data_IF_668798845555
#
_entry.id   IF_668798845555
#
_cell.length_a   1.000
_cell.length_b   1.000
_cell.length_c   1.000
_cell.angle_alpha   90.00
_cell.angle_beta   90.00
_cell.angle_gamma   90.00
#
_symmetry.space_group_name_H-M   'P 1'
#
loop_
_entity.id
_entity.type
_entity.pdbx_description
1 polymer ?
#
# COMPACT_ATOMS: atom_id res chain seq x y z
N UNK A 1 23.77 37.08 -16.01
CA UNK A 1 23.88 36.11 -15.21
C UNK A 1 23.69 35.40 -14.83
N UNK A 2 24.64 33.91 -15.60
CA UNK A 2 23.69 32.34 -15.41
C UNK A 2 24.60 32.01 -13.99
N UNK A 3 23.74 31.68 -13.40
CA UNK A 3 23.60 31.63 -11.87
C UNK A 3 24.67 30.07 -12.07
N UNK A 4 25.52 29.62 -10.77
CA UNK A 4 26.44 28.51 -10.98
C UNK A 4 25.34 27.44 -10.86
N UNK A 5 24.92 27.10 -12.16
CA UNK A 5 24.55 25.50 -12.17
C UNK A 5 24.96 24.50 -11.38
N UNK A 6 25.22 23.95 -9.87
CA UNK A 6 25.58 22.88 -9.85
C UNK A 6 25.11 21.93 -10.60
N UNK A 7 26.50 21.46 -10.73
CA UNK A 7 26.29 20.09 -11.48
C UNK A 7 26.09 18.85 -11.35
N UNK A 8 24.97 18.81 -10.98
CA UNK A 8 24.80 17.34 -10.19
C UNK A 8 24.87 16.37 -11.18
N UNK A 9 25.41 15.04 -10.86
CA UNK A 9 25.72 14.10 -11.61
C UNK A 9 24.52 13.41 -12.09
N UNK A 10 23.61 13.25 -13.28
CA UNK A 10 22.14 12.90 -13.53
C UNK A 10 22.81 11.48 -14.59
N UNK A 11 21.72 10.15 -14.29
CA UNK A 11 21.76 9.22 -15.24
C UNK A 11 21.18 9.42 -16.50
N UNK A 12 22.04 8.60 -17.80
CA UNK A 12 21.94 8.89 -19.41
C UNK A 12 20.52 9.15 -19.53
N UNK A 13 19.14 8.68 -18.89
CA UNK A 13 18.18 8.23 -19.74
C UNK A 13 17.44 10.05 -18.87
N UNK A 14 17.99 10.40 -17.11
CA UNK A 14 17.38 11.37 -17.24
C UNK A 14 18.14 12.83 -17.81
N UNK A 15 19.29 12.60 -18.02
CA UNK A 15 20.31 13.68 -18.80
C UNK A 15 19.61 14.17 -20.25
N UNK A 16 19.07 12.92 -21.09
CA UNK A 16 18.29 13.13 -21.94
C UNK A 16 17.09 13.30 -22.11
N UNK A 17 16.59 13.54 -21.31
CA UNK A 17 14.93 14.31 -20.98
C UNK A 17 15.02 15.26 -20.23
N UNK A 18 16.17 15.83 -19.82
CA UNK A 18 16.48 17.32 -18.95
C UNK A 18 16.78 18.31 -20.62
N UNK A 19 17.43 17.51 -21.65
CA UNK A 19 17.61 18.30 -22.49
C UNK A 19 16.21 18.47 -23.62
N UNK A 20 15.75 17.18 -23.63
CA UNK A 20 14.67 17.37 -24.53
C UNK A 20 13.89 19.12 -24.53
N UNK A 21 13.46 19.85 -25.63
CA UNK A 21 13.23 20.59 -25.75
C UNK A 21 11.62 20.67 -26.18
N UNK A 22 10.45 20.91 -25.05
CA UNK A 22 9.34 20.90 -25.68
C UNK A 22 8.83 21.70 -26.69
N UNK A 23 8.34 21.11 -27.91
CA UNK A 23 7.56 21.77 -29.05
C UNK A 23 6.10 21.64 -28.97
N UNK A 24 5.19 22.75 -28.38
CA UNK A 24 3.71 22.45 -27.82
C UNK A 24 3.07 22.90 -29.07
N UNK A 25 2.16 21.50 -29.43
CA UNK A 25 1.41 21.56 -30.31
C UNK A 25 -0.13 21.44 -30.07
N UNK A 26 -0.90 21.98 -30.96
CA UNK A 26 -2.29 21.87 -30.52
C UNK A 26 -3.13 20.39 -30.03
N UNK A 27 -2.52 19.37 -30.54
CA UNK A 27 -2.28 17.74 -29.62
C UNK A 27 -2.02 17.92 -27.99
N UNK A 28 -0.90 18.42 -27.70
CA UNK A 28 -0.32 18.09 -26.58
C UNK A 28 -1.21 19.34 -25.38
N UNK A 29 -1.46 20.19 -26.11
CA UNK A 29 -1.99 21.41 -25.28
C UNK A 29 -3.98 20.66 -25.24
N UNK A 30 -4.16 20.32 -25.76
CA UNK A 30 -5.59 19.37 -25.43
C UNK A 30 -5.27 18.40 -24.65
N UNK A 31 -4.69 17.17 -24.66
CA UNK A 31 -4.29 16.11 -23.72
C UNK A 31 -3.70 16.58 -22.39
N UNK A 32 -3.10 17.59 -22.16
CA UNK A 32 -2.77 18.17 -20.72
C UNK A 32 -4.07 19.08 -20.24
N UNK A 33 -4.76 19.39 -21.16
CA UNK A 33 -6.50 19.96 -20.82
C UNK A 33 -7.50 18.83 -20.04
N UNK A 34 -7.40 17.92 -20.81
CA UNK A 34 -7.89 16.84 -20.64
C UNK A 34 -7.38 16.08 -19.30
N UNK A 35 -6.12 15.97 -19.19
CA UNK A 35 -5.46 15.38 -17.70
C UNK A 35 -5.37 16.67 -17.01
N UNK A 36 -6.08 17.77 -16.61
CA UNK A 36 -5.92 18.81 -15.75
C UNK A 36 -7.37 18.38 -15.13
N UNK A 37 -8.63 18.44 -16.22
CA UNK A 37 -9.62 18.48 -15.97
C UNK A 37 -10.03 16.70 -15.39
N UNK A 38 -9.38 15.57 -15.40
CA UNK A 38 -9.89 14.34 -15.42
C UNK A 38 -8.88 14.32 -13.64
N UNK A 39 -7.77 14.71 -13.17
CA UNK A 39 -7.07 14.87 -12.30
C UNK A 39 -7.35 15.52 -11.13
N UNK A 40 -8.10 16.41 -11.69
CA UNK A 40 -8.76 17.52 -10.63
C UNK A 40 -10.56 17.03 -10.33
N UNK A 41 -11.06 16.36 -11.18
CA UNK A 41 -12.50 16.02 -10.60
C UNK A 41 -11.70 14.22 -9.70
N UNK A 42 -10.83 13.72 -10.01
CA UNK A 42 -10.54 12.62 -9.48
C UNK A 42 -10.03 13.29 -8.15
N UNK A 43 -9.52 14.38 -7.54
CA UNK A 43 -9.28 14.90 -6.06
C UNK A 43 -10.18 15.04 -5.88
N UNK A 44 -11.16 15.87 -6.05
CA UNK A 44 -12.59 16.12 -5.20
C UNK A 44 -13.53 15.04 -5.11
N UNK A 45 -13.47 14.01 -6.22
CA UNK A 45 -14.25 12.74 -5.74
C UNK A 45 -13.67 12.42 -4.67
N UNK A 46 -12.03 12.27 -4.53
CA UNK A 46 -11.56 11.29 -4.07
C UNK A 46 -11.03 11.56 -2.41
N UNK A 47 -11.15 13.21 -2.42
CA UNK A 47 -11.26 14.24 -1.46
C UNK A 47 -12.76 13.80 -0.14
N UNK A 48 -14.31 14.09 -1.11
CA UNK A 48 -15.03 13.72 -0.75
C UNK A 48 -15.40 12.52 -0.34
N UNK A 49 -14.76 11.63 -1.11
CA UNK A 49 -15.36 9.96 -0.05
C UNK A 49 -14.76 9.57 0.34
N UNK A 50 -13.42 9.32 0.91
CA UNK A 50 -12.55 9.40 1.60
C UNK A 50 -13.24 9.96 2.64
N UNK A 51 -13.28 11.51 2.95
CA UNK A 51 -13.23 12.31 3.93
C UNK A 51 -14.63 11.81 4.69
N UNK A 52 -15.96 11.47 3.81
CA UNK A 52 -17.23 10.95 4.48
C UNK A 52 -17.06 9.57 5.19
N UNK A 53 -16.40 8.75 4.41
CA UNK A 53 -16.17 7.21 4.70
C UNK A 53 -15.13 7.58 6.22
N UNK A 54 -14.61 8.07 6.69
CA UNK A 54 -13.74 8.77 7.50
C UNK A 54 -14.50 9.05 8.72
N UNK A 55 -15.38 10.26 8.16
CA UNK A 55 -16.75 10.68 9.50
C UNK A 55 -17.60 9.70 9.28
N UNK A 56 -18.11 9.06 8.86
CA UNK A 56 -19.06 8.23 8.96
C UNK A 56 -18.64 7.00 9.94
N UNK A 57 -17.55 6.10 9.21
CA UNK A 57 -16.86 5.15 9.88
C UNK A 57 -16.37 5.58 11.65
N UNK A 58 -15.94 6.97 11.48
CA UNK A 58 -14.77 7.36 12.57
C UNK A 58 -15.78 7.79 14.00
N UNK A 59 -17.19 8.44 13.59
CA UNK A 59 -17.87 8.91 14.26
C UNK A 59 -19.26 8.98 14.62
N UNK A 60 -19.95 8.07 13.03
CA UNK A 60 -21.57 7.47 13.37
C UNK A 60 -21.72 5.94 13.44
N UNK A 61 -20.44 5.39 13.19
CA UNK A 61 -20.69 3.77 13.32
C UNK A 61 -19.42 3.55 14.89
N UNK A 62 -20.12 2.01 15.59
CA UNK A 62 -19.64 1.30 16.33
C UNK A 62 -17.98 1.17 16.33
N UNK A 63 -17.25 1.06 16.87
CA UNK A 63 -15.77 0.61 16.27
C UNK A 63 -15.71 -0.59 16.76
N UNK A 64 -14.63 -1.31 15.39
CA UNK A 64 -14.90 -2.74 14.97
C UNK A 64 -13.78 -2.71 14.76
N UNK A 65 -12.94 -4.06 14.76
CA UNK A 65 -11.91 -4.50 14.34
C UNK A 65 -11.84 -4.11 12.71
N UNK A 66 -12.79 -4.39 12.05
CA UNK A 66 -13.17 -4.24 10.45
C UNK A 66 -12.81 -2.53 10.11
N UNK A 67 -14.23 -1.99 11.31
CA UNK A 67 -14.02 -0.47 10.86
C UNK A 67 -12.62 -0.03 11.30
N UNK A 68 -11.77 0.08 12.17
CA UNK A 68 -10.51 0.19 12.52
C UNK A 68 -9.80 -0.19 10.65
N UNK A 69 -9.55 -1.22 10.21
CA UNK A 69 -8.68 -1.29 9.13
C UNK A 69 -9.62 -0.36 7.99
N UNK A 70 -10.61 0.13 8.21
CA UNK A 70 -11.50 0.85 7.00
C UNK A 70 -10.65 2.10 7.18
N UNK A 71 -10.67 2.64 8.27
CA UNK A 71 -10.20 3.99 8.70
C UNK A 71 -9.06 4.45 8.49
N UNK A 72 -8.11 3.29 8.41
CA UNK A 72 -6.50 3.66 8.20
C UNK A 72 -6.66 3.37 6.62
N UNK A 73 -7.34 2.61 6.09
CA UNK A 73 -7.37 2.55 4.79
C UNK A 73 -7.98 4.09 3.79
N UNK A 74 -9.10 4.30 4.30
CA UNK A 74 -9.44 5.67 3.99
C UNK A 74 -8.18 6.92 4.55
N UNK A 75 -7.63 6.96 5.59
CA UNK A 75 -6.76 7.62 5.72
C UNK A 75 -5.84 7.83 5.03
N UNK A 76 -5.42 6.63 4.21
CA UNK A 76 -4.20 6.41 2.92
C UNK A 76 -4.47 7.28 2.25
N UNK A 77 -6.10 6.93 1.52
CA UNK A 77 -6.55 7.08 0.16
C UNK A 77 -6.76 8.92 0.46
N UNK A 78 -7.06 9.09 1.18
CA UNK A 78 -7.24 10.33 1.79
C UNK A 78 -5.98 11.32 1.43
N UNK A 79 -5.26 10.78 2.28
CA UNK A 79 -3.88 11.60 2.26
C UNK A 79 -3.20 11.50 0.28
N UNK A 80 -3.36 10.61 -0.33
CA UNK A 80 -3.37 10.36 -1.68
C UNK A 80 -4.23 11.48 -2.63
N UNK A 81 -5.23 11.20 -2.18
CA UNK A 81 -6.19 12.53 -2.46
C UNK A 81 -5.98 13.61 -2.30
N UNK A 82 -4.97 13.97 -1.47
CA UNK A 82 -4.63 15.25 -1.03
C UNK A 82 -3.74 15.73 -2.01
N UNK A 83 -2.88 14.70 -2.54
CA UNK A 83 -1.69 15.45 -2.98
C UNK A 83 -2.07 15.37 -4.25
N UNK A 84 -2.98 14.88 -4.64
CA UNK A 84 -3.55 14.62 -6.59
C UNK A 84 -3.22 16.61 -7.01
N UNK A 85 -4.08 17.39 -6.18
CA UNK A 85 -4.33 18.93 -6.65
C UNK A 85 -3.27 19.43 -7.21
N UNK A 86 -1.90 19.27 -6.42
CA UNK A 86 -0.32 19.47 -6.88
C UNK A 86 0.11 19.11 -7.81
N UNK A 87 -0.62 17.83 -8.16
CA UNK A 87 -0.17 16.91 -9.59
C UNK A 87 -0.70 17.37 -10.45
N UNK A 88 -2.42 18.44 -10.41
CA UNK A 88 -3.21 19.07 -11.15
C UNK A 88 -2.17 20.12 -11.82
N UNK A 89 -1.87 20.78 -10.82
CA UNK A 89 -0.79 21.94 -10.59
C UNK A 89 -0.01 21.94 -11.21
N UNK A 90 0.92 20.95 -11.14
CA UNK A 90 1.96 20.96 -12.16
C UNK A 90 1.52 20.40 -13.63
N UNK A 91 0.03 19.54 -13.57
CA UNK A 91 0.35 19.88 -15.32
C UNK A 91 -0.15 20.74 -15.80
N UNK A 92 -1.29 21.83 -14.83
CA UNK A 92 -1.58 22.70 -15.36
C UNK A 92 -0.41 24.18 -15.75
N UNK A 93 0.75 23.77 -15.20
CA UNK A 93 2.04 25.05 -15.19
C UNK A 93 3.05 24.48 -16.69
N UNK A 94 2.22 23.57 -17.22
CA UNK A 94 2.91 23.04 -18.81
C UNK A 94 4.34 21.68 -17.85
N UNK A 95 3.67 20.44 -17.22
CA UNK A 95 4.75 19.88 -16.20
C UNK A 95 6.22 20.36 -15.69
N UNK A 96 5.85 21.55 -15.47
CA UNK A 96 6.62 21.96 -14.96
C UNK A 96 6.57 22.33 -12.72
N UNK A 97 8.12 21.50 -11.94
CA UNK A 97 7.82 21.29 -10.61
C UNK A 97 7.93 22.77 -10.11
N UNK A 98 7.16 23.84 -9.87
CA UNK A 98 7.10 25.06 -8.93
C UNK A 98 7.43 25.17 -7.45
N UNK A 99 6.92 24.52 -6.95
CA UNK A 99 6.69 24.09 -5.81
C UNK A 99 8.07 24.18 -4.42
N UNK A 100 9.03 24.31 -5.34
CA UNK A 100 10.55 23.60 -4.17
C UNK A 100 10.69 22.32 -4.39
N UNK A 101 12.22 21.75 -3.78
CA UNK A 101 12.79 20.83 -3.55
C UNK A 101 11.89 19.58 -2.44
N UNK A 102 11.51 20.35 -1.44
CA UNK A 102 11.57 19.54 -0.24
C UNK A 102 9.92 19.02 -0.46
N UNK A 103 9.03 19.93 -0.75
CA UNK A 103 7.54 19.85 -1.41
C UNK A 103 7.47 18.29 -2.71
N UNK A 104 8.55 18.30 -3.44
CA UNK A 104 9.12 17.70 -4.54
C UNK A 104 8.89 15.97 -3.92
N UNK A 105 10.13 15.85 -3.02
CA UNK A 105 10.05 14.45 -2.24
C UNK A 105 8.57 14.26 -1.63
N UNK A 106 8.06 14.97 -0.40
CA UNK A 106 7.13 15.14 0.31
C UNK A 106 5.89 14.32 -0.63
N UNK A 107 5.35 15.65 -1.95
CA UNK A 107 4.58 14.87 -3.10
C UNK A 107 4.33 13.29 -3.08
N UNK A 108 5.79 13.04 -4.02
CA UNK A 108 6.31 11.95 -4.37
C UNK A 108 6.38 11.18 -3.38
N UNK A 109 6.38 10.85 -1.70
CA UNK A 109 6.40 10.06 -0.54
C UNK A 109 5.03 9.79 -0.14
N UNK A 110 4.37 10.74 -0.49
CA UNK A 110 2.50 10.18 0.07
C UNK A 110 1.91 9.74 -1.26
N UNK A 111 2.37 9.38 -2.42
CA UNK A 111 2.63 8.73 -3.12
C UNK A 111 2.44 6.47 -3.07
N UNK A 112 3.78 6.75 -2.66
CA UNK A 112 4.63 5.80 -2.32
C UNK A 112 4.07 4.94 -1.04
N UNK A 113 4.00 6.14 -0.17
CA UNK A 113 3.48 5.79 1.41
C UNK A 113 1.69 4.85 1.00
N UNK A 114 0.82 5.68 0.53
CA UNK A 114 -0.50 5.26 0.19
C UNK A 114 -0.43 3.76 -0.70
N UNK A 115 0.45 3.69 -1.65
CA UNK A 115 0.55 2.29 -2.53
C UNK A 115 1.00 1.37 -1.43
N UNK A 116 2.08 1.26 -0.45
CA UNK A 116 2.73 0.63 0.76
C UNK A 116 1.63 0.29 2.20
N UNK A 117 1.36 1.68 2.16
CA UNK A 117 0.14 1.41 3.20
C UNK A 117 -1.72 0.50 3.05
N UNK A 118 -1.85 1.13 1.96
CA UNK A 118 -3.18 0.59 1.20
C UNK A 118 -3.02 -1.33 0.82
N UNK A 119 -1.61 -1.45 0.06
CA UNK A 119 -1.17 -2.59 -0.14
C UNK A 119 -1.13 -3.93 1.34
N UNK A 120 -0.44 -3.51 2.51
CA UNK A 120 0.02 -4.00 4.02
C UNK A 120 -1.65 -4.23 4.34
N UNK A 121 -2.16 -2.82 4.51
CA UNK A 121 -3.71 -2.49 5.49
C UNK A 121 -5.16 -3.67 4.63
N UNK A 122 -4.62 -4.36 2.83
CA UNK A 122 -5.82 -4.91 2.26
C UNK A 122 -4.98 -6.07 2.57
N UNK A 123 -3.90 -6.33 2.73
CA UNK A 123 -3.41 -7.58 3.23
C UNK A 123 -3.93 -8.29 4.59
N UNK A 124 -3.69 -7.29 5.30
CA UNK A 124 -4.02 -7.10 6.77
C UNK A 124 -5.69 -7.95 6.86
N UNK A 125 -6.54 -6.89 5.99
CA UNK A 125 -8.10 -7.41 6.02
C UNK A 125 -8.09 -8.66 5.23
N UNK A 126 -7.34 -9.15 4.21
CA UNK A 126 -7.93 -10.36 3.57
C UNK A 126 -6.94 -11.52 4.99
N UNK A 127 -5.92 -11.45 5.80
CA UNK A 127 -5.58 -12.19 6.74
C UNK A 127 -6.85 -11.97 8.02
N UNK A 128 -7.13 -11.09 8.37
CA UNK A 128 -7.89 -11.00 9.31
C UNK A 128 -9.34 -12.18 9.06
N UNK A 129 -9.78 -11.51 7.60
CA UNK A 129 -10.91 -12.50 7.35
C UNK A 129 -10.86 -13.91 6.99
N UNK A 130 -9.09 -14.45 6.97
CA UNK A 130 -9.12 -15.73 6.68
C UNK A 130 -8.78 -16.57 8.14
N UNK A 131 -8.25 -15.95 9.38
CA UNK A 131 -8.41 -16.43 10.42
C UNK A 131 -9.79 -16.05 11.46
N UNK A 132 -10.52 -15.54 10.96
CA UNK A 132 -12.39 -15.28 11.32
C UNK A 132 -12.75 -16.61 10.77
N UNK A 133 -12.35 -17.65 10.14
CA UNK A 133 -12.93 -18.99 9.46
C UNK A 133 -11.95 -20.09 9.73
N UNK A 134 -10.84 -19.85 9.93
CA UNK A 134 -10.16 -20.89 10.31
C UNK A 134 -9.95 -21.26 11.63
N UNK A 135 -9.81 -20.00 11.95
CA UNK A 135 -9.76 -20.02 14.24
C UNK A 135 -10.75 -19.54 15.03
N UNK A 136 -12.18 -19.71 14.92
CA UNK A 136 -13.25 -18.81 14.90
C UNK A 136 -13.31 -18.54 16.97
N UNK A 137 -12.81 -19.84 17.57
CA UNK A 137 -12.42 -19.36 18.45
C UNK A 137 -11.13 -18.75 19.33
N UNK A 138 -10.34 -18.78 18.78
CA UNK A 138 -9.57 -17.69 18.84
C UNK A 138 -9.49 -16.01 18.70
N UNK A 139 -10.72 -16.01 17.26
CA UNK A 139 -10.31 -14.81 17.07
C UNK A 139 -11.53 -14.12 18.00
N UNK A 140 -12.54 -14.83 18.34
CA UNK A 140 -13.40 -14.28 19.62
C UNK A 140 -12.50 -13.72 20.70
N UNK A 141 -11.54 -14.15 21.23
CA UNK A 141 -10.70 -14.17 22.57
C UNK A 141 -9.68 -13.19 22.62
N UNK A 142 -9.10 -13.10 20.87
CA UNK A 142 -7.72 -12.45 20.81
C UNK A 142 -8.14 -10.77 20.12
N UNK A 143 -9.37 -11.08 19.46
CA UNK A 143 -9.34 -9.63 17.72
C UNK A 143 -10.16 -8.60 18.67
N UNK A 144 -9.22 -7.98 19.51
CA UNK A 144 -9.63 -6.50 19.89
C UNK A 144 -9.35 -5.65 18.89
N UNK A 145 -10.16 -4.04 19.22
CA UNK A 145 -10.02 -2.87 18.52
C UNK A 145 -8.37 -2.34 19.15
N UNK A 146 -7.79 -3.06 20.12
CA UNK A 146 -6.73 -2.14 19.99
C UNK A 146 -5.74 -2.88 19.86
N UNK A 147 -5.35 -4.35 19.74
CA UNK A 147 -4.92 -4.96 18.74
C UNK A 147 -4.49 -4.86 17.11
N UNK A 148 -6.05 -4.60 16.41
CA UNK A 148 -6.14 -3.96 15.07
C UNK A 148 -5.49 -2.43 14.85
N UNK A 149 -5.18 -1.69 15.67
CA UNK A 149 -4.67 -0.42 15.78
C UNK A 149 -3.04 -0.61 15.87
N UNK A 150 -2.94 -1.24 16.87
CA UNK A 150 -1.40 -1.69 17.15
C UNK A 150 -0.62 -2.05 15.26
N UNK A 151 -1.93 -3.27 14.80
CA UNK A 151 -0.97 -3.83 13.69
C UNK A 151 -1.10 -2.35 12.70
N UNK A 152 -1.99 -1.94 12.67
CA UNK A 152 -1.96 -0.48 11.43
C UNK A 152 -0.67 0.07 12.04
N UNK A 153 -0.73 0.86 13.30
CA UNK A 153 0.85 1.49 13.38
C UNK A 153 2.09 0.66 12.86
N UNK A 154 1.99 -0.29 13.23
CA UNK A 154 2.98 -1.20 12.80
C UNK A 154 3.28 -1.06 11.35
N UNK A 155 2.07 -1.58 10.49
CA UNK A 155 1.75 -1.10 8.96
C UNK A 155 1.99 0.00 8.29
N UNK A 156 1.90 0.96 9.28
CA UNK A 156 2.35 2.48 8.58
C UNK A 156 3.61 2.88 9.35
N UNK A 157 4.24 2.32 10.11
CA UNK A 157 5.53 2.48 10.32
C UNK A 157 6.85 1.82 9.25
N UNK A 158 6.09 0.58 8.64
CA UNK A 158 6.91 -0.44 8.07
C UNK A 158 6.47 0.12 6.06
N UNK A 159 5.70 1.04 6.47
CA UNK A 159 4.67 1.73 4.88
C UNK A 159 6.24 3.01 4.84
N UNK A 160 6.37 3.86 6.04
CA UNK A 160 7.38 4.43 5.91
C UNK A 160 8.87 4.41 5.37
N UNK A 161 9.17 3.38 6.21
CA UNK A 161 10.26 2.98 6.71
C UNK A 161 10.67 2.32 4.61
N UNK A 162 9.66 1.90 3.93
CA UNK A 162 9.92 1.42 2.80
C UNK A 162 9.65 2.51 1.64
N UNK A 163 9.12 3.82 2.02
CA UNK A 163 9.12 5.24 1.44
C UNK A 163 10.41 5.48 1.42
N UNK A 164 11.47 5.39 2.49
CA UNK A 164 12.43 6.29 2.97
C UNK A 164 13.22 6.42 1.56
N UNK A 165 14.10 5.09 0.55
CA UNK A 165 14.53 5.18 -0.78
C UNK A 165 13.86 6.14 -1.42
N UNK A 166 12.62 6.61 -1.63
CA UNK A 166 12.11 7.28 -2.61
C UNK A 166 11.63 8.68 -2.39
N UNK A 167 11.94 9.08 -0.64
CA UNK A 167 12.53 10.07 -0.51
C UNK A 167 13.53 10.57 -0.48
N UNK A 168 14.29 10.02 -0.14
CA UNK A 168 16.00 10.07 -0.22
C UNK A 168 16.15 10.41 -1.78
N UNK A 169 16.03 9.41 -2.71
CA UNK A 169 16.59 9.82 -4.35
C UNK A 169 15.44 10.80 -4.89
N UNK A 170 14.36 11.29 -4.06
CA UNK A 170 13.56 12.96 -5.22
C UNK A 170 14.56 13.67 -5.12
N UNK A 171 14.69 14.29 -6.37
CA UNK A 171 14.98 15.54 -6.47
C UNK A 171 14.66 16.86 -8.08
N UNK A 172 14.65 17.71 -7.88
CA UNK A 172 14.19 18.58 -8.57
C UNK A 172 15.43 18.64 -9.95
N UNK A 173 15.23 18.92 -10.89
CA UNK A 173 16.52 18.55 -12.06
C UNK A 173 16.16 19.97 -12.94
N UNK A 174 16.20 20.64 -13.22
CA UNK A 174 16.39 21.81 -14.35
C UNK A 174 15.98 21.44 -15.78
N UNK A 175 15.60 21.73 -16.31
CA UNK A 175 15.68 21.21 -18.02
C UNK A 175 16.07 22.69 -19.10
N UNK A 176 16.78 22.17 -20.00
CA UNK A 176 16.83 23.65 -21.19
C UNK A 176 16.17 24.10 -21.37
N UNK A 177 14.76 24.02 -21.22
CA UNK A 177 13.21 24.71 -21.82
C UNK A 177 12.92 25.46 -20.45
N UNK A 178 13.81 26.06 -19.58
CA UNK A 178 13.14 26.55 -18.51
C UNK A 178 12.60 25.82 -17.28
N UNK A 179 11.80 24.23 -17.75
CA UNK A 179 10.89 23.57 -16.82
C UNK A 179 11.67 23.10 -15.36
N UNK A 180 10.97 22.77 -14.23
CA UNK A 180 11.32 21.84 -13.51
C UNK A 180 10.77 20.56 -13.68
N UNK A 181 11.58 19.34 -13.27
CA UNK A 181 11.46 17.72 -13.43
C UNK A 181 11.64 17.67 -12.04
N UNK A 182 10.37 17.05 -10.92
CA UNK A 182 10.46 16.37 -9.66
C UNK A 182 10.56 14.93 -10.28
N UNK A 183 11.73 13.94 -10.39
CA UNK A 183 11.92 12.62 -10.88
C UNK A 183 12.98 12.24 -9.69
N UNK A 184 13.64 11.02 -9.62
CA UNK A 184 14.70 10.10 -9.57
C UNK A 184 15.95 10.75 -9.90
N UNK A 185 16.68 10.99 -9.00
CA UNK A 185 18.07 11.05 -8.85
C UNK A 185 18.67 10.37 -8.22
N UNK A 186 19.07 8.85 -8.89
CA UNK A 186 19.65 7.58 -7.78
C UNK A 186 21.13 7.96 -7.97
N UNK A 187 21.71 8.97 -8.45
CA UNK A 187 23.43 9.11 -8.51
C UNK A 187 23.24 10.51 -7.17
N UNK A 188 22.60 11.04 -6.55
CA UNK A 188 22.50 12.03 -5.62
C UNK A 188 23.80 12.21 -4.25
N UNK A 189 23.44 11.11 -4.15
CA UNK A 189 24.59 10.51 -2.75
C UNK A 189 25.68 9.86 -2.97
N UNK A 190 25.68 9.48 -4.10
CA UNK A 190 27.33 8.86 -4.69
C UNK A 190 26.99 8.05 -5.61
N UNK A 191 27.77 8.97 -7.41
CA UNK A 191 27.41 8.67 -8.49
C UNK A 191 28.74 7.28 -8.89
N UNK A 192 29.12 6.48 -8.02
CA UNK A 192 29.69 5.51 -8.39
C UNK A 192 31.36 5.76 -9.51
N UNK A 193 31.84 4.46 -10.04
CA UNK A 193 33.19 4.50 -10.58
C UNK A 193 32.77 4.54 -12.13
N UNK A 194 31.52 3.49 -12.32
CA UNK A 194 30.50 3.72 -13.36
C UNK A 194 28.94 3.80 -12.99
N UNK A 195 28.87 5.26 -14.14
CA UNK A 195 27.97 5.86 -14.01
C UNK A 195 26.39 5.58 -14.77
N UNK A 196 26.66 4.35 -15.90
CA UNK A 196 25.55 3.26 -16.43
C UNK A 196 25.40 2.39 -15.29
N UNK A 197 26.00 1.06 -15.24
CA UNK A 197 25.98 0.46 -14.22
C UNK A 197 25.65 0.87 -12.92
N UNK A 198 25.84 2.13 -12.36
CA UNK A 198 25.20 2.63 -10.98
C UNK A 198 24.05 2.77 -11.30
N UNK A 199 23.40 3.28 -12.25
CA UNK A 199 22.12 3.75 -12.67
C UNK A 199 21.36 2.31 -12.88
N UNK A 200 21.88 1.60 -13.94
CA UNK A 200 20.95 0.20 -14.22
C UNK A 200 20.47 -0.21 -12.35
N UNK A 201 21.25 -0.82 -12.01
CA UNK A 201 21.69 -1.62 -10.88
C UNK A 201 20.76 -0.79 -9.42
N UNK A 202 20.34 0.47 -9.42
CA UNK A 202 19.78 0.95 -8.12
C UNK A 202 18.34 1.32 -8.70
N UNK A 203 18.38 1.71 -10.10
CA UNK A 203 16.86 2.19 -11.06
C UNK A 203 16.48 0.53 -10.84
N UNK A 204 17.01 -0.31 -11.10
CA UNK A 204 16.16 -2.16 -10.92
C UNK A 204 16.29 -2.26 -9.87
N UNK A 205 16.84 -1.82 -8.49
CA UNK A 205 16.41 -2.68 -7.41
C UNK A 205 15.05 -2.24 -7.14
N UNK A 206 15.30 -0.62 -7.34
CA UNK A 206 14.33 0.28 -6.65
C UNK A 206 13.02 -0.55 -7.23
N UNK A 207 13.07 -0.63 -8.77
CA UNK A 207 12.03 -0.91 -9.32
C UNK A 207 11.15 -2.26 -9.05
N UNK A 208 12.15 -3.55 -9.06
CA UNK A 208 12.22 -4.71 -7.98
C UNK A 208 11.61 -4.70 -6.74
N UNK A 209 12.21 -3.78 -5.95
CA UNK A 209 11.87 -3.86 -4.49
C UNK A 209 10.61 -3.21 -4.31
N UNK A 210 9.67 -2.01 -5.36
CA UNK A 210 8.92 -2.11 -5.57
C UNK A 210 7.34 -3.25 -5.61
N UNK A 211 8.18 -3.59 -6.69
CA UNK A 211 7.39 -5.07 -6.99
C UNK A 211 7.27 -5.85 -5.81
N UNK A 212 8.44 -6.44 -5.50
CA UNK A 212 8.97 -7.49 -3.94
C UNK A 212 7.48 -7.20 -3.01
N UNK A 213 7.47 -5.79 -3.02
CA UNK A 213 7.12 -5.50 -1.17
C UNK A 213 5.75 -4.89 -1.65
N UNK A 214 5.01 -4.39 -2.86
CA UNK A 214 3.68 -4.33 -3.19
C UNK A 214 3.12 -5.62 -3.57
N UNK A 215 3.50 -6.94 -3.70
CA UNK A 215 3.23 -7.94 -4.18
C UNK A 215 3.74 -9.31 -3.60
N UNK A 216 4.77 -9.57 -3.09
CA UNK A 216 5.19 -10.36 -2.08
C UNK A 216 4.35 -10.80 -0.89
N UNK A 217 4.02 -9.54 -0.08
CA UNK A 217 3.99 -8.88 1.07
C UNK A 217 1.91 -9.71 1.14
N UNK A 218 1.12 -9.73 0.56
CA UNK A 218 0.16 -9.66 0.82
C UNK A 218 0.00 -10.99 0.21
N UNK A 219 0.81 -11.54 -1.06
CA UNK A 219 0.51 -12.67 -1.34
C UNK A 219 1.08 -14.29 -0.59
N UNK A 220 2.38 -14.01 0.03
CA UNK A 220 2.89 -14.80 0.89
C UNK A 220 2.05 -14.71 1.97
N UNK A 221 1.14 -13.98 2.93
CA UNK A 221 0.09 -13.60 3.34
C UNK A 221 -0.85 -14.57 3.35
N UNK A 222 -1.55 -14.50 2.19
CA UNK A 222 -2.78 -14.68 1.16
C UNK A 222 -2.04 -16.67 1.26
N UNK A 223 -1.45 -17.08 0.87
CA UNK A 223 -0.40 -18.24 0.23
C UNK A 223 -0.15 -19.30 1.79
N UNK A 224 0.36 -18.53 2.78
CA UNK A 224 0.58 -19.21 3.96
C UNK A 224 -1.05 -19.35 4.49
N UNK A 225 -1.97 -18.17 4.60
CA UNK A 225 -3.09 -18.73 5.62
C UNK A 225 -4.20 -20.04 4.35
N UNK A 226 -4.06 -20.19 3.15
CA UNK A 226 -4.82 -20.83 2.35
C UNK A 226 -4.40 -22.27 2.74
N UNK A 227 -2.52 -22.41 2.60
CA UNK A 227 -2.10 -23.67 3.03
C UNK A 227 -2.28 -24.13 4.35
N UNK A 228 -2.13 -23.33 5.38
CA UNK A 228 -2.74 -23.73 6.34
C UNK A 228 -4.44 -23.83 6.69
N UNK A 229 -5.55 -23.58 5.77
CA UNK A 229 -6.54 -23.67 5.79
C UNK A 229 -6.67 -25.06 5.29
N UNK A 230 -6.30 -25.66 4.25
CA UNK A 230 -5.75 -26.77 3.51
C UNK A 230 -5.70 -27.46 4.20
N UNK A 231 -4.53 -27.64 5.15
CA UNK A 231 -3.53 -28.41 6.01
C UNK A 231 -4.85 -28.75 7.65
N UNK A 232 -5.47 -27.63 8.11
CA UNK A 232 -6.64 -27.48 9.05
C UNK A 232 -7.47 -28.10 8.58
N UNK A 233 -8.06 -28.43 7.43
CA UNK A 233 -9.63 -28.58 6.66
C UNK A 233 -8.84 -30.06 6.96
N UNK A 234 -8.09 -31.04 6.42
CA UNK A 234 -7.11 -32.28 5.75
C UNK A 234 -7.23 -32.79 7.10
N UNK A 235 -6.86 -32.11 8.14
CA UNK A 235 -6.81 -32.53 9.89
C UNK A 235 -8.02 -33.03 10.48
N UNK A 236 -9.32 -32.17 9.90
CA UNK A 236 -10.78 -31.67 10.04
C UNK A 236 -11.23 -33.05 10.35
N UNK A 237 -11.18 -33.58 8.79
CA UNK A 237 -11.67 -34.68 8.00
C UNK A 237 -10.81 -35.71 8.72
N UNK A 238 -9.74 -36.13 9.03
CA UNK A 238 -9.33 -36.83 9.42
C UNK A 238 -9.81 -37.52 10.85
N UNK A 239 -9.95 -36.31 11.73
CA UNK A 239 -10.96 -36.65 12.74
C UNK A 239 -12.09 -37.00 12.68
N UNK A 240 -13.27 -37.01 11.72
CA UNK A 240 -14.19 -37.59 11.45
C UNK A 240 -14.16 -38.69 10.83
N UNK A 241 -13.15 -39.13 10.15
CA UNK A 241 -13.80 -40.64 9.93
C UNK A 241 -13.64 -41.48 10.89
N UNK A 242 -14.89 -41.78 11.15
CA UNK A 242 -15.14 -43.27 11.70
C UNK A 242 -13.93 -44.61 11.80
N UNK A 243 -13.39 -44.64 12.72
CA UNK A 243 -12.36 -45.83 12.82
C UNK A 243 -13.00 -46.92 12.85
N UNK A 244 -12.98 -48.08 11.62
CA UNK A 244 -13.64 -48.78 11.57
C UNK A 244 -13.58 -50.13 12.78
N UNK A 245 -14.12 -50.55 13.48
CA UNK A 245 -13.73 -51.20 14.52
C UNK A 245 -14.07 -51.29 15.84
N UNK A 246 -14.67 -49.70 16.76
CA UNK A 246 -14.66 -49.51 18.14
C UNK A 246 -15.92 -49.43 17.96
N UNK A 247 -16.82 -50.40 18.23
CA UNK A 247 -17.88 -50.35 18.96
C UNK A 247 -18.01 -50.06 20.45
N UNK A 248 -18.88 -48.51 20.51
CA UNK A 248 -18.83 -48.43 21.46
C UNK A 248 -20.32 -48.75 22.80
N UNK A 249 -19.82 -49.14 23.83
CA UNK A 249 -20.67 -49.66 24.23
C UNK A 249 -21.79 -48.45 24.80
N UNK A 250 -22.71 -48.65 24.23
CA UNK A 250 -24.50 -48.08 24.66
C UNK A 250 -24.16 -47.88 26.24
N UNK A 251 -23.92 -46.93 27.52
CA UNK A 251 -24.19 -47.08 28.49
C UNK A 251 -26.07 -46.82 28.61
N UNK A 252 -27.15 -48.01 28.38
CA UNK A 252 -28.56 -47.78 28.53
C UNK A 252 -29.20 -48.90 28.95
N UNK A 253 -28.64 -49.70 30.14
CA UNK A 253 -29.72 -50.96 30.94
C UNK A 253 -28.54 -50.81 32.27
N UNK A 254 -29.38 -49.43 33.16
CA UNK A 254 -29.02 -49.58 34.57
C UNK A 254 -30.40 -49.29 35.08
N UNK A 255 -31.38 -49.02 34.63
CA UNK A 255 -32.61 -48.43 35.35
C UNK A 255 -34.10 -49.22 34.99
N UNK A 256 -33.83 -50.22 35.15
CA UNK A 256 -34.99 -51.03 35.15
C UNK A 256 -34.75 -52.51 35.83
N UNK A 257 -34.34 -52.68 37.31
CA UNK A 257 -34.33 -53.65 38.47
C UNK A 257 -34.49 -52.72 39.53
N UNK A 258 -35.60 -52.15 39.74
CA UNK A 258 -35.68 -51.71 41.54
C UNK A 258 -36.98 -51.63 41.61
N UNK A 259 -38.04 -52.41 40.99
CA UNK A 259 -39.35 -52.01 41.38
C UNK A 259 -39.89 -53.34 42.03
N UNK A 260 -39.09 -54.88 41.92
CA UNK A 260 -40.30 -55.57 42.56
C UNK A 260 -39.21 -56.52 43.91
N UNK A 261 -39.10 -55.79 44.35
CA UNK A 261 -38.64 -57.08 46.10
C UNK A 261 -38.57 -55.61 47.28
N UNK A 262 -40.29 -55.62 47.54
CA UNK A 262 -40.27 -54.63 48.29
C UNK A 262 -42.00 -54.12 48.91
#
# INVERSE_FOLDING_TARGET
>A
MLANVTMKPLCPVLEQMSRLQSHSNSSIRYMDHVSVLLHGLASLLGLVENGLILFVVGCRMRQTVVTTWVLHLALSDLLASASLPFFTYFLAVGHSWELGTTFCKLHSSIFFLNMFASGFLLSAISLDRCLQVVRPVWAQNHRTVAAAHKVCLALWALAVLNTAPYFVFRDTIPRLDGRIMCYYNVLLLNPGPDRNATCNLRQTALAVSKFLLAFAVPSASQGVAQRWRQHTFVRGMKSEVPVPGKVRPTASAQHTEQLMDN
#
